data_IF_170312498921
#
_entry.id   IF_170312498921
#
_cell.length_a   1.000
_cell.length_b   1.000
_cell.length_c   1.000
_cell.angle_alpha   90.00
_cell.angle_beta   90.00
_cell.angle_gamma   90.00
#
_symmetry.space_group_name_H-M   'P 1'
#
loop_
_entity.id
_entity.type
_entity.pdbx_description
1 polymer ?
#
# COMPACT_ATOMS: atom_id res chain seq x y z
N UNK A 1 3.75 -19.92 -3.90
CA UNK A 1 4.37 -18.57 -3.42
C UNK A 1 4.42 -18.62 -1.93
N UNK A 2 3.56 -18.43 -1.14
CA UNK A 2 3.28 -18.74 0.18
C UNK A 2 4.29 -19.66 1.09
N UNK A 3 4.65 -21.00 1.09
CA UNK A 3 5.16 -21.65 1.04
C UNK A 3 6.94 -21.49 1.36
N UNK A 4 6.71 -21.69 0.09
CA UNK A 4 8.18 -21.01 -0.28
C UNK A 4 8.83 -19.66 0.33
N UNK A 5 8.27 -18.66 0.51
CA UNK A 5 8.64 -17.30 1.53
C UNK A 5 8.71 -17.75 2.99
N UNK A 6 7.64 -18.21 3.27
CA UNK A 6 7.87 -19.31 4.39
C UNK A 6 8.98 -19.94 5.07
N UNK A 7 9.38 -20.60 4.38
CA UNK A 7 11.05 -21.09 4.25
C UNK A 7 11.98 -20.57 4.54
N UNK A 8 12.06 -19.64 3.88
CA UNK A 8 13.56 -18.85 3.58
C UNK A 8 13.25 -17.04 4.32
N UNK A 9 11.66 -16.53 4.72
CA UNK A 9 11.72 -15.29 5.54
C UNK A 9 10.61 -15.61 6.38
N UNK A 10 10.34 -16.41 7.42
CA UNK A 10 9.33 -16.47 8.20
C UNK A 10 8.12 -15.68 8.53
N UNK A 11 9.03 -14.73 8.95
CA UNK A 11 8.75 -12.84 8.88
C UNK A 11 8.33 -12.42 8.22
N UNK A 12 8.42 -12.74 7.25
CA UNK A 12 7.67 -12.11 5.72
C UNK A 12 6.53 -11.79 5.51
N UNK A 13 5.85 -10.45 5.39
CA UNK A 13 4.04 -10.64 5.07
C UNK A 13 3.75 -10.37 3.76
N UNK A 14 3.22 -11.11 3.36
CA UNK A 14 2.86 -11.39 1.90
C UNK A 14 1.66 -10.14 1.21
N UNK A 15 1.89 -9.44 0.92
CA UNK A 15 0.64 -8.16 0.62
C UNK A 15 0.53 -8.93 -0.85
N UNK A 16 -0.25 -9.78 -1.05
CA UNK A 16 -0.88 -9.99 -2.16
C UNK A 16 -1.93 -10.96 -1.81
N UNK A 17 -3.03 -10.67 -2.93
CA UNK A 17 -4.37 -11.39 -2.24
C UNK A 17 -4.44 -12.98 -3.09
N UNK A 18 -5.12 -13.83 -2.25
CA UNK A 18 -5.05 -15.19 -2.38
C UNK A 18 -5.93 -15.70 -4.10
N UNK A 19 -5.90 -16.41 -5.07
CA UNK A 19 -7.07 -15.70 -6.01
C UNK A 19 -7.90 -15.98 -5.55
N UNK A 20 -8.71 -16.24 -6.78
CA UNK A 20 -9.92 -16.21 -6.82
C UNK A 20 -10.55 -17.96 -6.41
N UNK A 21 -11.54 -18.12 -5.52
CA UNK A 21 -11.58 -19.40 -5.62
C UNK A 21 -10.44 -20.02 -4.00
N UNK A 22 -9.70 -19.36 -3.48
CA UNK A 22 -9.06 -20.15 -2.85
C UNK A 22 -9.16 -20.63 -1.37
N UNK A 23 -9.11 -21.83 -1.37
CA UNK A 23 -9.99 -23.04 0.20
C UNK A 23 -8.58 -22.88 0.87
N UNK A 24 -8.83 -22.83 2.35
CA UNK A 24 -8.35 -23.17 3.83
C UNK A 24 -7.69 -23.95 3.43
N UNK A 25 -6.92 -24.24 3.95
CA UNK A 25 -5.62 -25.39 4.40
C UNK A 25 -6.29 -26.28 5.80
N UNK A 26 -6.07 -27.69 5.67
CA UNK A 26 -6.49 -28.71 6.98
C UNK A 26 -6.43 -28.03 7.72
N UNK A 27 -5.32 -27.69 8.01
CA UNK A 27 -5.03 -26.88 9.25
C UNK A 27 -5.65 -25.61 9.85
N UNK A 28 -6.46 -24.90 9.02
CA UNK A 28 -6.95 -23.59 9.31
C UNK A 28 -7.33 -23.20 10.60
N UNK A 29 -8.23 -24.50 11.12
CA UNK A 29 -8.83 -24.16 12.46
C UNK A 29 -8.22 -23.90 13.76
N UNK A 30 -6.76 -24.64 13.52
CA UNK A 30 -6.05 -25.05 14.69
C UNK A 30 -4.76 -24.06 14.73
N UNK A 31 -4.34 -23.88 13.61
CA UNK A 31 -2.64 -23.48 13.34
C UNK A 31 -2.92 -22.34 11.63
N UNK A 32 -3.69 -21.68 11.54
CA UNK A 32 -3.88 -20.82 10.30
C UNK A 32 -2.59 -20.38 9.81
N UNK A 33 -2.47 -20.41 8.14
CA UNK A 33 -1.55 -20.04 7.86
C UNK A 33 -1.60 -19.00 7.23
N UNK A 34 -0.81 -17.60 6.89
CA UNK A 34 -1.10 -16.51 6.54
C UNK A 34 -1.97 -16.49 5.56
N UNK A 35 -2.12 -17.39 4.26
CA UNK A 35 -2.97 -17.70 3.39
C UNK A 35 -4.06 -17.99 3.89
N UNK A 36 -4.52 -18.69 4.71
CA UNK A 36 -5.92 -19.20 5.54
C UNK A 36 -6.02 -17.52 5.73
N UNK A 37 -5.46 -17.05 6.75
CA UNK A 37 -6.15 -15.90 7.40
C UNK A 37 -6.19 -14.72 6.36
N UNK A 38 -5.77 -14.71 5.19
CA UNK A 38 -5.90 -13.96 4.39
C UNK A 38 -7.50 -14.25 3.67
N UNK A 39 -7.90 -15.65 3.30
CA UNK A 39 -8.95 -16.13 3.04
C UNK A 39 -10.06 -16.00 3.95
N UNK A 40 -9.99 -15.80 4.95
CA UNK A 40 -10.89 -15.81 6.25
C UNK A 40 -11.37 -13.98 6.02
N UNK A 41 -10.30 -13.40 5.81
CA UNK A 41 -10.37 -11.99 5.88
C UNK A 41 -11.27 -11.82 4.77
N UNK A 42 -11.04 -12.20 3.38
CA UNK A 42 -11.95 -11.77 2.42
C UNK A 42 -12.91 -12.13 2.39
N UNK A 43 -13.13 -13.36 3.18
CA UNK A 43 -14.62 -14.15 3.21
C UNK A 43 -15.57 -13.28 3.85
N UNK A 44 -14.68 -12.66 5.13
CA UNK A 44 -15.30 -11.95 6.31
C UNK A 44 -15.54 -10.51 5.63
N UNK A 45 -14.66 -9.46 5.10
CA UNK A 45 -14.71 -7.92 4.97
C UNK A 45 -14.71 -7.93 2.81
N UNK A 46 -14.66 -8.86 2.51
CA UNK A 46 -14.68 -8.86 0.76
C UNK A 46 -13.27 -8.62 0.91
N UNK A 47 -12.42 -8.53 -0.94
CA UNK A 47 -11.62 -8.30 -1.24
C UNK A 47 -10.88 -6.92 -1.01
N UNK A 48 -11.82 -6.07 -1.24
CA UNK A 48 -11.53 -4.60 -0.95
C UNK A 48 -11.07 -3.98 0.73
N UNK A 49 -11.94 -4.54 1.94
CA UNK A 49 -11.88 -4.66 3.15
C UNK A 49 -10.31 -5.57 3.14
N UNK A 50 -9.77 -6.26 2.55
CA UNK A 50 -8.75 -6.89 2.86
C UNK A 50 -7.75 -6.26 2.11
N UNK A 51 -7.67 -5.74 0.81
CA UNK A 51 -6.65 -4.56 0.73
C UNK A 51 -6.52 -3.67 1.46
N UNK A 52 -7.44 -2.79 2.30
CA UNK A 52 -7.28 -1.50 2.84
C UNK A 52 -6.47 -2.01 4.33
N UNK A 53 -6.91 -3.24 4.89
CA UNK A 53 -5.93 -3.54 5.97
C UNK A 53 -5.02 -4.49 6.22
N UNK A 54 -4.60 -4.73 4.81
CA UNK A 54 -3.29 -5.63 4.72
C UNK A 54 -2.23 -4.93 3.84
N UNK A 55 -2.25 -3.29 3.66
CA UNK A 55 -1.25 -2.75 2.96
C UNK A 55 -1.68 -2.66 2.02
N UNK A 56 -2.16 -3.61 1.45
CA UNK A 56 -2.06 -3.60 -0.21
C UNK A 56 -1.70 -2.53 -0.86
N UNK A 57 -2.55 -0.95 -0.93
CA UNK A 57 -2.81 0.09 -1.26
C UNK A 57 -1.56 0.65 -1.11
N UNK A 58 -0.35 0.88 -0.28
CA UNK A 58 0.55 1.66 0.64
C UNK A 58 1.32 1.82 -1.08
N UNK A 59 2.04 1.11 -1.76
CA UNK A 59 2.62 1.26 -2.84
C UNK A 59 1.67 2.30 -3.74
N UNK A 60 0.97 1.75 -4.20
CA UNK A 60 -0.10 2.82 -5.01
C UNK A 60 -0.24 4.20 -4.77
N UNK A 61 -0.39 4.46 -2.97
CA UNK A 61 -0.59 5.83 -2.75
C UNK A 61 0.87 6.28 -2.82
N UNK A 62 2.00 5.74 -2.71
CA UNK A 62 3.51 6.30 -2.65
C UNK A 62 3.65 6.83 -4.18
N UNK A 63 3.25 6.17 -5.31
CA UNK A 63 3.82 6.06 -6.44
C UNK A 63 2.46 7.66 -6.73
N UNK A 64 1.17 7.26 -6.64
CA UNK A 64 0.27 8.90 -6.52
C UNK A 64 0.61 10.16 -6.17
N UNK A 65 1.37 10.00 -4.71
CA UNK A 65 2.17 10.93 -4.29
C UNK A 65 3.62 11.63 -5.39
N UNK A 66 3.79 11.12 -6.07
CA UNK A 66 5.22 10.82 -6.36
C UNK A 66 4.51 11.04 -7.36
N UNK A 67 3.68 11.28 -8.50
CA UNK A 67 3.23 11.19 -9.42
C UNK A 67 2.86 12.76 -9.70
N UNK A 68 2.08 13.00 -8.10
CA UNK A 68 1.84 14.66 -7.88
C UNK A 68 3.12 15.55 -8.07
N UNK A 69 3.67 14.96 -6.95
CA UNK A 69 5.39 15.64 -7.10
C UNK A 69 5.72 16.00 -8.58
N UNK A 70 6.24 14.93 -8.87
CA UNK A 70 6.63 15.42 -10.39
C UNK A 70 6.01 16.41 -11.36
N UNK A 71 4.56 16.22 -12.07
CA UNK A 71 3.78 16.81 -12.14
C UNK A 71 3.48 18.39 -11.42
N UNK A 72 3.33 18.58 -10.12
CA UNK A 72 3.42 20.33 -9.58
C UNK A 72 4.50 20.59 -9.65
N UNK A 73 5.79 20.10 -8.80
CA UNK A 73 6.54 20.65 -8.57
C UNK A 73 8.07 20.66 -9.64
N UNK A 74 7.93 19.10 -10.12
CA UNK A 74 9.06 18.99 -11.09
C UNK A 74 9.67 17.63 -11.11
N UNK A 75 10.67 17.30 -11.82
CA UNK A 75 10.50 15.89 -12.11
C UNK A 75 11.98 15.39 -11.69
N UNK A 76 13.08 16.87 -11.27
CA UNK A 76 14.52 17.39 -10.72
C UNK A 76 14.34 18.55 -9.86
N UNK A 77 15.75 17.96 -9.31
CA UNK A 77 15.85 19.21 -7.64
C UNK A 77 16.28 20.22 -8.37
N UNK A 78 15.97 21.52 -7.72
CA UNK A 78 16.86 22.67 -8.00
C UNK A 78 17.99 22.93 -7.44
N UNK A 79 17.99 22.26 -6.13
CA UNK A 79 19.14 22.77 -5.46
C UNK A 79 20.31 21.16 -6.33
N UNK A 80 21.79 22.34 -6.15
CA UNK A 80 22.90 21.25 -6.11
C UNK A 80 23.48 20.97 -4.77
N UNK A 81 23.43 21.44 -3.71
CA UNK A 81 24.13 21.04 -2.81
C UNK A 81 23.42 19.89 -1.99
N UNK A 82 24.00 18.14 -1.54
CA UNK A 82 23.28 17.69 -0.37
C UNK A 82 22.22 18.12 0.44
N UNK A 83 22.79 19.32 1.92
CA UNK A 83 21.88 19.41 2.48
C UNK A 83 20.44 20.35 2.07
N UNK A 84 21.10 20.95 1.15
CA UNK A 84 19.34 21.29 0.46
C UNK A 84 19.06 20.58 -0.98
N UNK A 85 19.37 19.43 -1.35
CA UNK A 85 18.37 18.25 -1.87
C UNK A 85 17.95 17.43 -0.54
N UNK A 86 18.69 17.40 0.33
CA UNK A 86 17.52 16.86 1.38
C UNK A 86 15.94 17.47 1.95
N UNK A 87 16.77 18.65 2.18
CA UNK A 87 15.12 19.38 2.51
C UNK A 87 14.11 19.92 1.37
N UNK A 88 15.22 20.78 -0.18
CA UNK A 88 13.77 20.64 -0.64
C UNK A 88 12.61 19.66 -0.90
N UNK A 89 13.08 18.36 -1.27
CA UNK A 89 11.97 17.25 -1.18
C UNK A 89 10.83 17.57 0.09
N UNK A 90 11.18 17.86 0.96
CA UNK A 90 10.32 17.65 2.39
C UNK A 90 9.48 19.18 2.22
N UNK A 91 10.25 20.34 2.03
CA UNK A 91 9.14 21.53 2.24
C UNK A 91 8.36 21.17 0.91
N UNK A 92 8.96 20.17 -0.47
CA UNK A 92 7.89 20.55 -1.57
C UNK A 92 6.66 19.35 -1.32
N UNK A 93 7.17 18.34 -0.37
CA UNK A 93 6.05 17.33 0.04
C UNK A 93 5.24 18.07 1.12
N UNK A 94 5.40 18.81 1.83
CA UNK A 94 4.49 19.70 2.97
C UNK A 94 3.89 20.52 2.34
N UNK A 95 3.95 21.57 1.58
CA UNK A 95 3.37 22.32 0.68
C UNK A 95 2.37 21.32 -0.42
N UNK A 96 2.84 20.17 -0.71
CA UNK A 96 1.49 19.10 -1.47
C UNK A 96 0.58 18.68 -0.59
N UNK A 97 0.89 18.48 0.84
CA UNK A 97 0.32 17.64 1.60
C UNK A 97 -0.83 18.94 1.68
N UNK A 98 -0.39 19.89 2.03
CA UNK A 98 -0.82 21.53 2.37
C UNK A 98 -2.57 22.07 1.23
N UNK A 99 -1.59 21.62 0.02
CA UNK A 99 -2.43 21.86 -0.96
C UNK A 99 -3.86 20.81 -1.01
N UNK A 100 -3.15 19.27 -0.51
CA UNK A 100 -4.36 18.45 -0.59
C UNK A 100 -5.67 18.67 0.29
N UNK A 101 -4.99 18.84 1.46
CA UNK A 101 -6.04 19.24 2.67
C UNK A 101 -6.83 21.01 2.36
N UNK A 102 -6.86 21.52 1.35
CA UNK A 102 -7.36 22.51 0.74
C UNK A 102 -8.36 22.71 -0.16
N UNK A 103 -8.04 21.62 -0.96
CA UNK A 103 -8.72 21.36 -2.38
C UNK A 103 -9.01 19.90 -2.84
N UNK A 104 -8.93 19.16 -1.83
CA UNK A 104 -9.63 17.56 -1.94
C UNK A 104 -10.86 17.72 -2.41
N UNK A 105 -11.23 17.16 -3.60
CA UNK A 105 -12.69 16.63 -3.63
C UNK A 105 -13.40 15.19 -2.99
N UNK A 106 -14.58 15.49 -2.42
CA UNK A 106 -14.89 14.15 -2.21
C UNK A 106 -15.41 13.02 -2.77
N UNK A 107 -14.54 12.03 -3.21
CA UNK A 107 -14.97 11.15 -4.29
C UNK A 107 -15.98 10.47 -3.53
N UNK A 108 -17.18 10.11 -4.29
CA UNK A 108 -18.53 9.30 -3.49
C UNK A 108 -18.38 8.20 -4.16
N UNK A 109 -18.56 6.73 -4.07
CA UNK A 109 -19.01 5.77 -4.80
C UNK A 109 -20.35 5.81 -5.50
N UNK A 110 -20.79 6.09 -6.57
CA UNK A 110 -21.84 5.78 -6.63
C UNK A 110 -22.17 4.54 -7.14
N UNK A 111 -23.39 3.53 -6.51
CA UNK A 111 -24.03 2.72 -6.86
C UNK A 111 -24.16 2.09 -8.25
#
# INVERSE_FOLDING_TARGET
>A
MYTALNERHPDAKVIVPPRAGAVLSSTADTKPSQRDRHIQVIAERGRMGWQRTSGYNARAGVEGTMSRYKRIIGDTLRSHGQPSQDVEPRIAIDVLNRMFDLGRPESVRIA
#
